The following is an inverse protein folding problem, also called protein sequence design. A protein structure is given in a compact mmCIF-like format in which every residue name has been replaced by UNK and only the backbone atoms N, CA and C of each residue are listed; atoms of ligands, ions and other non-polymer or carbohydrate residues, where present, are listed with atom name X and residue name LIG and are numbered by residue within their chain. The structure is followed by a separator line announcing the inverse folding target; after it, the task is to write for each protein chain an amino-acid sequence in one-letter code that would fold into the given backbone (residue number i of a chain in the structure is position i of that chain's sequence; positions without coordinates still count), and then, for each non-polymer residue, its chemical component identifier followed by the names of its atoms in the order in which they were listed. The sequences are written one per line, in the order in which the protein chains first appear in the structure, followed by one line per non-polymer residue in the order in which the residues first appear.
data_IF_592291140936
#
_entry.id   IF_592291140936
#
_cell.length_a   1.000
_cell.length_b   1.000
_cell.length_c   1.000
_cell.angle_alpha   90.00
_cell.angle_beta   90.00
_cell.angle_gamma   90.00
#
_symmetry.space_group_name_H-M   'P 1'
#
loop_
_entity.id
_entity.type
_entity.pdbx_description
1 polymer ?
#
# COMPACT_ATOMS: atom_id res chain seq x y z
N UNK A 1 12.33 -13.65 -8.35
CA UNK A 1 11.73 -13.70 -7.39
C UNK A 1 10.79 -12.39 -6.98
N UNK A 2 9.75 -12.41 -7.57
CA UNK A 2 9.53 -11.10 -7.22
C UNK A 2 7.68 -11.34 -5.99
N UNK A 3 7.27 -12.15 -5.46
CA UNK A 3 5.79 -12.81 -5.28
C UNK A 3 6.62 -12.98 -3.89
N UNK A 4 7.53 -13.14 -3.32
CA UNK A 4 8.00 -13.26 -2.25
C UNK A 4 7.79 -12.31 -1.52
N UNK A 5 8.66 -11.34 -2.22
CA UNK A 5 9.15 -9.81 -1.30
C UNK A 5 7.73 -8.82 -1.52
N UNK A 6 6.61 -8.75 -2.40
CA UNK A 6 5.00 -8.19 -2.45
C UNK A 6 4.47 -8.46 -0.87
N UNK A 7 4.56 -10.41 -0.87
CA UNK A 7 3.89 -10.54 0.65
C UNK A 7 4.31 -9.99 1.69
N UNK A 8 6.01 -9.76 1.62
CA UNK A 8 6.70 -9.53 3.03
C UNK A 8 6.15 -7.61 3.50
N UNK A 9 5.89 -7.55 2.39
CA UNK A 9 5.76 -6.14 2.31
C UNK A 9 4.35 -5.86 2.91
N UNK A 10 3.53 -6.54 2.29
CA UNK A 10 2.20 -6.71 2.56
C UNK A 10 1.88 -7.06 3.78
N UNK A 11 2.38 -7.86 4.38
CA UNK A 11 2.56 -8.19 6.11
C UNK A 11 3.08 -7.62 6.78
N UNK A 12 4.11 -6.68 6.31
CA UNK A 12 4.84 -5.92 7.54
C UNK A 12 3.79 -4.41 7.46
N UNK A 13 3.15 -4.19 6.12
CA UNK A 13 2.00 -3.04 6.35
C UNK A 13 0.82 -3.67 6.72
N UNK A 14 0.75 -4.91 7.02
CA UNK A 14 -1.12 -5.07 7.95
C UNK A 14 -0.13 -4.84 9.42
N UNK A 15 0.13 -5.57 9.68
CA UNK A 15 1.36 -5.50 11.21
C UNK A 15 1.59 -3.85 11.60
N UNK A 16 2.07 -3.34 10.51
CA UNK A 16 2.06 -1.60 11.21
C UNK A 16 0.78 -0.95 11.16
N UNK A 17 0.04 -1.34 10.43
CA UNK A 17 -1.35 -0.50 10.58
C UNK A 17 -2.21 -1.16 11.74
N UNK A 18 -2.12 -2.41 12.03
CA UNK A 18 -3.11 -2.99 13.38
C UNK A 18 -2.01 -2.20 14.62
N UNK A 19 -0.84 -2.29 14.33
CA UNK A 19 0.01 -1.59 16.11
C UNK A 19 -0.40 -0.05 16.00
N UNK A 20 -0.53 0.95 14.54
CA UNK A 20 -1.21 1.92 14.99
C UNK A 20 -2.20 2.52 15.27
N UNK A 21 -3.45 1.57 14.44
CA UNK A 21 -4.65 1.42 15.38
C UNK A 21 -5.33 1.38 16.74
N UNK A 22 -3.98 0.72 17.72
CA UNK A 22 -4.42 0.58 18.40
C UNK A 22 -3.47 1.16 19.68
N UNK A 23 -2.96 2.21 18.87
CA UNK A 23 -2.06 3.34 19.07
C UNK A 23 -3.18 4.16 19.90
N UNK A 24 -2.50 5.04 21.20
CA UNK A 24 -3.64 6.33 21.57
C UNK A 24 -3.12 7.39 21.63
N UNK A 25 -1.61 7.08 20.28
CA UNK A 25 -1.36 8.43 19.85
C UNK A 25 -1.91 9.69 19.24
N UNK A 26 -1.40 11.12 19.39
CA UNK A 26 -2.15 12.36 19.26
C UNK A 26 -2.35 12.07 17.70
N UNK A 27 -1.59 11.76 16.34
CA UNK A 27 -1.38 12.21 15.47
C UNK A 27 -1.41 10.59 14.68
N UNK A 28 -2.64 10.33 13.82
CA UNK A 28 -2.62 9.19 12.92
C UNK A 28 -3.63 9.73 12.04
N UNK A 29 -3.78 9.03 10.70
CA UNK A 29 -4.90 9.71 9.58
C UNK A 29 -6.07 9.86 10.09
N UNK A 30 -6.63 8.82 11.13
CA UNK A 30 -8.28 8.35 11.66
C UNK A 30 -8.23 10.06 12.37
N UNK A 31 -7.32 9.95 13.62
CA UNK A 31 -7.06 11.50 14.34
C UNK A 31 -7.61 12.79 13.68
N UNK A 32 -6.81 12.83 12.52
CA UNK A 32 -6.39 13.71 11.58
C UNK A 32 -7.84 14.11 10.94
N UNK A 33 -8.50 13.00 10.48
CA UNK A 33 -9.69 13.37 9.65
C UNK A 33 -10.58 13.41 10.95
N UNK A 34 -10.47 12.88 11.74
CA UNK A 34 -11.83 12.96 13.04
C UNK A 34 -11.52 14.75 13.29
N UNK A 35 -10.26 15.36 13.54
CA UNK A 35 -10.27 16.83 13.87
C UNK A 35 -10.88 17.63 12.50
N UNK A 36 -10.62 17.05 11.26
CA UNK A 36 -11.29 17.73 10.38
C UNK A 36 -12.71 17.61 10.12
N UNK A 37 -13.27 16.87 10.42
CA UNK A 37 -14.75 16.65 10.84
C UNK A 37 -15.69 17.78 12.02
N UNK A 38 -14.43 18.08 12.95
CA UNK A 38 -15.01 18.70 13.76
C UNK A 38 -15.22 18.19 14.97
N UNK A 39 -14.55 16.84 15.12
CA UNK A 39 -14.42 16.19 17.18
C UNK A 39 -12.95 16.38 17.37
N UNK A 40 -13.03 17.68 17.49
CA UNK A 40 -11.80 18.39 18.36
C UNK A 40 -11.67 17.98 19.35
N UNK A 41 -9.94 17.20 19.74
CA UNK A 41 -9.78 16.57 21.08
C UNK A 41 -9.83 15.33 20.87
N UNK A 42 -10.15 14.55 20.02
CA UNK A 42 -10.52 12.85 19.67
C UNK A 42 -8.78 12.83 19.32
N UNK A 43 -8.71 11.68 19.77
CA UNK A 43 -7.02 11.20 19.79
C UNK A 43 -6.79 9.55 19.53
N UNK A 44 -6.01 8.84 19.15
CA UNK A 44 -5.46 7.40 18.63
C UNK A 44 -5.79 6.88 17.46
N UNK A 45 -5.24 5.80 16.92
CA UNK A 45 -6.06 5.22 15.67
C UNK A 45 -6.76 4.48 16.34
N UNK A 46 -7.75 3.81 14.94
CA UNK A 46 -8.95 3.17 14.93
C UNK A 46 -8.39 2.09 14.47
N UNK A 47 -9.21 0.56 15.89
CA UNK A 47 -8.85 -0.70 15.42
C UNK A 47 -10.12 -0.92 14.84
N UNK A 48 -10.06 -1.46 13.79
CA UNK A 48 -10.87 -2.17 12.51
C UNK A 48 -9.88 -3.06 12.00
N UNK A 49 -10.10 -3.80 10.92
CA UNK A 49 -10.19 -4.76 10.35
C UNK A 49 -9.06 -4.32 8.69
N UNK A 50 -8.15 -4.93 8.95
CA UNK A 50 -6.91 -4.52 7.87
C UNK A 50 -6.72 -5.42 6.73
N UNK A 51 -6.95 -5.18 5.38
CA UNK A 51 -6.59 -5.69 4.08
C UNK A 51 -5.87 -4.66 3.72
N UNK A 52 -4.42 -5.71 3.14
CA UNK A 52 -3.19 -5.23 2.26
C UNK A 52 -2.81 -6.02 1.40
N UNK A 53 -2.67 -5.30 -0.03
CA UNK A 53 -3.01 -5.87 -1.60
C UNK A 53 -1.71 -5.25 -2.19
N UNK A 54 -0.57 -5.69 -2.13
CA UNK A 54 1.00 -5.06 -2.87
C UNK A 54 0.85 -5.74 -4.24
N UNK A 55 1.36 -4.86 -5.16
CA UNK A 55 1.54 -5.02 -6.78
C UNK A 55 2.44 -4.17 -7.43
N UNK A 56 3.32 -5.32 -7.88
CA UNK A 56 4.39 -3.97 -8.45
C UNK A 56 4.60 -3.85 -10.17
N UNK A 57 4.03 -2.49 -10.70
CA UNK A 57 4.40 -2.21 -11.91
C UNK A 57 4.95 -2.43 -12.46
N UNK A 58 5.71 -3.28 -13.53
CA UNK A 58 6.43 -3.64 -14.37
C UNK A 58 6.20 -2.94 -16.16
N UNK A 59 7.45 -2.35 -16.33
CA UNK A 59 7.22 -2.10 -17.72
C UNK A 59 7.70 -3.38 -18.95
N UNK A 60 6.73 -3.25 -20.05
CA UNK A 60 7.07 -4.71 -20.47
C UNK A 60 8.42 -3.93 -21.69
N UNK A 61 9.47 -5.12 -21.75
CA UNK A 61 10.52 -4.98 -22.30
C UNK A 61 9.88 -5.67 -23.73
N UNK A 62 9.77 -4.53 -24.60
CA UNK A 62 9.06 -4.90 -25.94
C UNK A 62 10.34 -5.30 -26.88
N UNK A 63 9.89 -6.63 -27.09
CA UNK A 63 10.98 -7.32 -27.87
C UNK A 63 10.47 -6.93 -29.39
N UNK A 64 10.40 -5.68 -30.44
CA UNK A 64 10.17 -6.05 -31.61
C UNK A 64 11.46 -6.64 -32.18
N UNK A 65 10.82 -7.79 -32.52
CA UNK A 65 11.24 -8.60 -33.92
C UNK A 65 10.15 -8.35 -35.18
N UNK A 66 11.19 -7.03 -35.82
CA UNK A 66 10.78 -7.05 -37.04
C UNK A 66 11.44 -8.36 -37.73
N UNK A 67 10.73 -9.20 -38.41
CA UNK A 67 11.63 -9.95 -39.48
C UNK A 67 11.17 -9.07 -40.98
N UNK A 68 12.18 -9.15 -41.27
CA UNK A 68 12.77 -8.65 -42.33
C UNK A 68 12.06 -9.55 -43.91
N UNK A 69 11.51 -9.02 -44.15
CA UNK A 69 11.05 -9.99 -45.40
C UNK A 69 11.64 -9.20 -47.01
N UNK A 70 12.74 -9.90 -47.07
CA UNK A 70 13.79 -9.57 -48.57
C UNK A 70 12.70 -10.14 -49.83
N UNK A 71 12.40 -9.09 -50.62
CA UNK A 71 11.75 -9.00 -52.05
C UNK A 71 13.04 -8.89 -52.82
N UNK A 72 13.06 -9.70 -53.78
CA UNK A 72 13.80 -9.88 -55.08
C UNK A 72 14.05 -8.86 -55.80
#
# INVERSE_FOLDING_TARGET
MPVVVAQDIAEYLAMRAQEVGQLACVRTPFADAAHAAGYVGYTGGKLDDVTVIVSFVQKRSGSNSQMEASHK
#
